data_IF_727079937242
#
_entry.id   IF_727079937242
#
_cell.length_a   1.000
_cell.length_b   1.000
_cell.length_c   1.000
_cell.angle_alpha   90.00
_cell.angle_beta   90.00
_cell.angle_gamma   90.00
#
_symmetry.space_group_name_H-M   'P 1'
#
loop_
_entity.id
_entity.type
_entity.pdbx_description
1 polymer ?
#
# COMPACT_ATOMS: atom_id res chain seq x y z
N UNK A 1 -16.55 4.42 10.11
CA UNK A 1 -15.40 3.80 9.96
C UNK A 1 -14.31 5.06 9.25
N UNK A 2 -13.70 5.70 10.17
CA UNK A 2 -12.31 6.61 9.66
C UNK A 2 -11.33 5.80 8.07
N UNK A 3 -10.90 6.59 7.70
CA UNK A 3 -9.98 6.21 6.62
C UNK A 3 -9.02 6.86 7.07
N UNK A 4 -7.66 6.05 6.91
CA UNK A 4 -6.44 6.54 6.99
C UNK A 4 -5.71 6.44 5.94
N UNK A 5 -5.23 7.84 4.93
CA UNK A 5 -4.74 7.91 3.51
C UNK A 5 -3.66 6.95 3.87
N UNK A 6 -2.89 5.43 3.25
CA UNK A 6 -1.44 4.98 2.81
C UNK A 6 -0.76 6.04 2.28
N UNK A 7 0.73 5.97 2.77
CA UNK A 7 1.43 7.26 2.04
C UNK A 7 2.65 6.70 1.77
N UNK A 8 2.26 6.57 -0.28
CA UNK A 8 3.56 5.90 -0.77
C UNK A 8 4.75 6.22 -0.35
N UNK A 9 5.95 5.48 -0.51
CA UNK A 9 7.38 6.31 -0.95
C UNK A 9 7.32 6.72 -2.04
N UNK A 10 7.93 7.86 -2.68
CA UNK A 10 8.48 8.20 -3.98
C UNK A 10 8.90 7.19 -5.02
N UNK A 11 9.93 5.89 -4.60
CA UNK A 11 10.23 5.38 -4.77
C UNK A 11 9.32 4.17 -5.75
N UNK A 12 8.04 3.89 -4.85
CA UNK A 12 6.65 2.88 -4.80
C UNK A 12 6.12 3.53 -6.34
N UNK A 13 5.71 5.35 -5.68
CA UNK A 13 4.97 6.28 -6.78
C UNK A 13 5.84 5.82 -8.02
N UNK A 14 7.01 5.95 -8.17
CA UNK A 14 8.17 5.98 -9.52
C UNK A 14 7.56 4.17 -10.33
N UNK A 15 7.55 3.58 -9.40
CA UNK A 15 7.63 1.77 -9.82
C UNK A 15 6.31 1.42 -10.42
N UNK A 16 4.89 2.12 -9.55
CA UNK A 16 3.66 1.99 -10.23
C UNK A 16 3.61 2.84 -11.60
N UNK A 17 3.86 3.78 -11.74
CA UNK A 17 4.29 4.84 -13.28
C UNK A 17 5.11 3.95 -14.18
N UNK A 18 5.82 2.99 -13.62
CA UNK A 18 6.87 2.28 -14.99
C UNK A 18 5.88 1.19 -15.33
N UNK A 19 5.76 0.52 -14.41
CA UNK A 19 4.58 -1.32 -14.36
C UNK A 19 3.29 -0.32 -15.37
N UNK A 20 2.62 0.94 -15.29
CA UNK A 20 1.46 1.22 -15.96
C UNK A 20 2.31 1.37 -17.32
N UNK A 21 3.43 2.07 -17.90
CA UNK A 21 3.97 2.73 -18.90
C UNK A 21 4.33 1.44 -20.10
N UNK A 22 5.05 0.21 -19.27
CA UNK A 22 5.09 -0.91 -19.97
C UNK A 22 3.79 -1.93 -20.39
N UNK A 23 3.03 -1.79 -19.43
CA UNK A 23 1.53 -1.84 -20.04
C UNK A 23 0.69 -1.51 -20.67
N UNK A 24 0.94 -0.73 -20.96
CA UNK A 24 0.27 0.30 -22.05
C UNK A 24 1.16 0.28 -23.43
N UNK A 25 2.83 0.06 -22.90
CA UNK A 25 3.07 -0.24 -24.49
C UNK A 25 3.18 -2.01 -25.06
N UNK A 26 3.08 -2.33 -23.60
CA UNK A 26 2.68 -3.98 -24.43
C UNK A 26 1.34 -4.40 -25.23
N UNK A 27 0.18 -3.31 -24.49
CA UNK A 27 -0.98 -3.07 -25.38
C UNK A 27 -0.74 -2.66 -26.95
N UNK A 28 -0.36 -1.64 -26.98
CA UNK A 28 0.20 -1.29 -28.23
C UNK A 28 0.91 -2.04 -29.37
N UNK A 29 1.98 -2.78 -28.81
CA UNK A 29 2.57 -3.60 -29.49
C UNK A 29 1.69 -4.61 -29.89
N UNK A 30 1.01 -5.43 -29.20
CA UNK A 30 0.66 -6.61 -29.25
C UNK A 30 -0.90 -5.87 -30.41
N UNK A 31 -1.23 -5.22 -30.53
CA UNK A 31 -2.40 -4.14 -31.26
C UNK A 31 -1.64 -4.18 -32.47
N UNK A 32 -0.58 -3.95 -32.89
CA UNK A 32 0.24 -3.61 -33.99
C UNK A 32 0.59 -4.97 -34.49
N UNK A 33 0.73 -5.96 -33.75
CA UNK A 33 0.89 -7.61 -34.47
C UNK A 33 -0.40 -8.05 -34.46
N UNK A 34 -0.96 -7.98 -34.26
CA UNK A 34 -2.82 -8.47 -34.55
C UNK A 34 -2.90 -8.03 -35.87
N UNK A 35 -2.86 -6.36 -36.47
CA UNK A 35 -2.86 -5.77 -36.98
C UNK A 35 -2.04 -6.07 -38.84
N UNK A 36 -1.03 -6.39 -38.16
CA UNK A 36 0.19 -6.92 -39.08
C UNK A 36 0.30 -8.27 -39.38
N UNK A 37 -0.08 -9.59 -38.67
CA UNK A 37 0.11 -10.61 -39.02
C UNK A 37 -0.87 -11.45 -39.48
N UNK A 38 -0.82 -11.89 -40.67
CA UNK A 38 -1.37 -13.27 -41.33
C UNK A 38 -1.25 -14.29 -40.97
N UNK A 39 -0.95 -14.65 -39.62
CA UNK A 39 -0.83 -16.18 -38.96
C UNK A 39 -1.79 -15.48 -37.40
N UNK A 40 -3.31 -16.55 -38.02
CA UNK A 40 -4.68 -16.23 -37.11
C UNK A 40 -4.59 -16.75 -35.77
N UNK A 41 -3.52 -18.27 -35.86
CA UNK A 41 -3.21 -18.76 -34.53
C UNK A 41 -2.40 -18.18 -33.37
N UNK A 42 -1.97 -17.32 -33.77
CA UNK A 42 -1.85 -16.65 -32.75
C UNK A 42 -2.24 -15.45 -32.51
N UNK A 43 -3.31 -14.92 -32.46
CA UNK A 43 -4.46 -14.21 -31.84
C UNK A 43 -4.51 -14.35 -31.04
N UNK A 44 -5.23 -15.84 -29.88
CA UNK A 44 -5.81 -15.37 -28.89
C UNK A 44 -3.97 -15.16 -27.87
N UNK A 45 -2.99 -15.86 -28.03
CA UNK A 45 -1.98 -14.84 -26.93
C UNK A 45 -1.41 -13.91 -26.91
N UNK A 46 -1.94 -13.00 -28.29
CA UNK A 46 -2.00 -11.47 -28.41
C UNK A 46 -3.00 -10.68 -27.10
N UNK A 47 -4.36 -11.07 -27.48
CA UNK A 47 -5.24 -10.79 -27.08
C UNK A 47 -5.45 -11.01 -25.28
N UNK A 48 -4.82 -12.36 -25.07
CA UNK A 48 -4.35 -12.60 -23.42
C UNK A 48 -3.49 -11.47 -23.39
N UNK A 49 -2.31 -11.28 -23.39
CA UNK A 49 -1.18 -10.37 -23.30
C UNK A 49 -1.89 -9.07 -22.95
N UNK A 50 -2.78 -8.52 -23.91
CA UNK A 50 -4.09 -7.30 -23.86
C UNK A 50 -4.25 -7.17 -22.72
N UNK A 51 -5.53 -8.19 -22.61
CA UNK A 51 -6.53 -8.18 -21.49
C UNK A 51 -5.41 -8.63 -19.91
N UNK A 52 -4.27 -8.92 -20.03
CA UNK A 52 -3.35 -8.93 -18.93
C UNK A 52 -2.76 -7.84 -18.41
N UNK A 53 -2.21 -7.11 -19.95
CA UNK A 53 -1.64 -5.47 -19.91
C UNK A 53 -2.88 -4.84 -18.98
N UNK A 54 -3.89 -4.72 -19.53
CA UNK A 54 -5.01 -4.43 -19.22
C UNK A 54 -5.48 -4.17 -17.64
N UNK A 55 -5.61 -5.59 -16.83
CA UNK A 55 -5.76 -5.61 -15.55
C UNK A 55 -4.76 -5.01 -14.83
N UNK A 56 -3.13 -4.96 -15.17
CA UNK A 56 -2.55 -4.78 -14.06
C UNK A 56 -2.51 -3.01 -14.41
N UNK A 57 -2.88 -2.32 -15.45
CA UNK A 57 -3.17 -0.45 -15.43
C UNK A 57 -4.54 -0.45 -14.36
N UNK A 58 -5.46 -1.57 -14.41
CA UNK A 58 -6.56 -1.15 -12.89
C UNK A 58 -6.12 -1.37 -11.67
N UNK A 59 -5.64 -2.24 -11.88
CA UNK A 59 -5.00 -2.70 -10.59
C UNK A 59 -4.02 -1.50 -9.99
N UNK A 60 -2.91 -1.14 -10.75
CA UNK A 60 -1.44 0.01 -10.48
C UNK A 60 -2.54 1.45 -10.50
N UNK A 61 -4.03 1.86 -11.29
CA UNK A 61 -4.09 3.01 -10.78
C UNK A 61 -5.31 2.96 -10.02
N UNK A 62 -5.91 1.30 -9.51
CA UNK A 62 -7.11 1.11 -8.22
C UNK A 62 -5.74 1.54 -7.09
N UNK A 63 -4.59 1.25 -6.77
CA UNK A 63 -3.70 0.88 -6.17
C UNK A 63 -2.83 2.33 -5.52
N UNK A 64 -3.06 3.02 -6.19
CA UNK A 64 -2.53 4.46 -6.10
C UNK A 64 -4.16 5.21 -5.51
N UNK A 65 -5.16 5.40 -5.83
CA UNK A 65 -6.50 5.94 -5.12
C UNK A 65 -6.50 4.97 -3.99
N UNK A 66 -6.98 3.87 -3.87
CA UNK A 66 -7.84 3.26 -3.13
C UNK A 66 -7.15 2.27 -2.13
N UNK A 67 -5.77 3.02 -1.39
CA UNK A 67 -4.83 2.24 -0.10
C UNK A 67 -5.06 3.22 0.75
N UNK A 68 -5.42 2.67 1.87
CA UNK A 68 -5.93 3.15 3.17
C UNK A 68 -5.55 2.12 4.36
N UNK A 69 -5.42 2.96 5.78
CA UNK A 69 -5.53 1.93 6.76
C UNK A 69 -6.91 2.41 7.36
N UNK A 70 -7.71 1.14 8.04
CA UNK A 70 -8.55 1.19 9.08
C UNK A 70 -8.57 0.37 10.35
N UNK A 71 -9.75 0.73 11.15
CA UNK A 71 -9.66 0.10 12.37
C UNK A 71 -10.89 -0.38 12.23
N UNK A 72 -10.97 -1.61 12.62
CA UNK A 72 -12.68 -2.33 12.48
C UNK A 72 -12.41 -3.94 13.28
N UNK A 73 -13.46 -4.10 14.19
CA UNK A 73 -13.26 -5.91 14.99
C UNK A 73 -11.91 -5.84 15.62
N UNK A 74 -11.20 -4.66 16.45
CA UNK A 74 -10.31 -5.02 16.89
C UNK A 74 -8.51 -5.62 15.90
N UNK A 75 -8.72 -5.47 14.44
CA UNK A 75 -7.94 -5.43 13.64
C UNK A 75 -7.57 -3.98 13.13
N UNK A 76 -6.57 -3.43 13.18
CA UNK A 76 -5.84 -2.49 12.14
C UNK A 76 -6.03 -3.36 10.70
N UNK A 77 -6.60 -2.80 9.95
CA UNK A 77 -6.91 -3.64 7.89
C UNK A 77 -6.36 -2.38 7.51
N UNK A 78 -5.54 -2.75 6.36
CA UNK A 78 -4.77 -2.48 5.05
C UNK A 78 -5.46 -2.60 3.99
N UNK A 79 -6.38 -1.41 3.55
CA UNK A 79 -6.61 -1.67 2.30
C UNK A 79 -5.73 -1.50 0.72
N UNK A 80 -5.42 -1.99 0.17
CA UNK A 80 -4.63 -1.68 -1.21
C UNK A 80 -5.46 -2.44 -2.70
N UNK A 81 -6.07 -1.44 -3.09
CA UNK A 81 -6.78 -1.50 -4.45
C UNK A 81 -8.06 -2.69 -3.74
N UNK A 82 -7.96 -3.67 -4.25
CA UNK A 82 -8.79 -4.49 -4.29
C UNK A 82 -8.81 -6.10 -2.75
N UNK A 83 -7.49 -5.70 -2.48
CA UNK A 83 -6.66 -6.61 -1.50
C UNK A 83 -6.50 -5.89 -0.18
N UNK A 84 -7.40 -6.76 0.91
CA UNK A 84 -7.10 -6.58 2.38
C UNK A 84 -6.36 -7.33 3.20
N UNK A 85 -5.64 -6.91 3.70
CA UNK A 85 -4.73 -7.52 4.82
C UNK A 85 -5.18 -6.57 6.34
N UNK A 86 -5.16 -7.84 7.40
CA UNK A 86 -5.44 -7.44 9.01
C UNK A 86 -4.19 -8.17 9.57
N UNK A 87 -3.69 -6.75 10.77
CA UNK A 87 -3.02 -7.27 12.12
C UNK A 87 -4.12 -6.91 13.06
N UNK A 88 -3.98 -8.02 14.14
CA UNK A 88 -4.84 -8.04 14.84
C UNK A 88 -4.27 -7.80 16.27
N UNK A 89 -4.86 -6.35 16.80
CA UNK A 89 -4.46 -5.35 17.86
C UNK A 89 -4.21 -6.57 19.15
N UNK A 90 -4.74 -7.47 19.30
CA UNK A 90 -4.46 -8.46 20.35
C UNK A 90 -3.13 -9.49 20.46
N UNK A 91 -2.49 -9.02 19.36
CA UNK A 91 -1.36 -9.91 18.54
C UNK A 91 -0.25 -9.48 18.86
N UNK A 92 -0.12 -7.56 19.44
CA UNK A 92 0.85 -6.86 18.85
C UNK A 92 1.51 -6.62 20.39
N UNK A 93 2.31 -6.69 20.64
CA UNK A 93 2.79 -6.33 22.38
C UNK A 93 3.34 -5.30 22.09
N UNK A 94 3.64 -4.03 21.63
CA UNK A 94 4.20 -2.52 21.73
C UNK A 94 3.76 -1.94 20.52
N UNK A 95 3.22 -0.87 20.07
CA UNK A 95 3.39 0.22 19.32
C UNK A 95 4.24 1.18 19.59
N UNK A 96 5.35 1.47 18.62
CA UNK A 96 6.54 2.49 18.52
C UNK A 96 5.90 3.59 17.89
N UNK A 97 5.83 4.91 18.13
CA UNK A 97 5.81 6.02 17.31
C UNK A 97 7.11 7.12 17.25
N UNK A 98 7.18 7.19 16.26
CA UNK A 98 8.34 8.03 15.79
C UNK A 98 7.52 9.41 15.14
N UNK A 99 7.81 10.22 16.19
CA UNK A 99 7.80 11.35 16.28
C UNK A 99 7.68 12.73 15.22
N UNK A 100 8.70 12.66 14.26
CA UNK A 100 9.50 13.40 13.57
C UNK A 100 8.74 12.98 12.09
N UNK A 101 9.05 11.61 11.86
CA UNK A 101 8.60 10.75 10.29
C UNK A 101 7.10 10.39 10.44
N UNK A 102 6.91 10.54 11.09
CA UNK A 102 5.13 10.12 11.40
C UNK A 102 5.10 8.63 10.79
N UNK A 103 6.12 7.91 12.01
CA UNK A 103 5.97 6.44 11.10
C UNK A 103 5.23 5.50 12.41
N UNK A 104 4.66 4.39 12.19
CA UNK A 104 4.70 3.67 13.39
C UNK A 104 5.22 2.27 13.28
N UNK A 105 5.75 1.67 14.07
CA UNK A 105 6.20 0.31 14.37
C UNK A 105 5.70 -0.50 15.36
N UNK A 106 4.75 -1.54 14.66
CA UNK A 106 3.95 -2.42 15.61
C UNK A 106 4.42 -3.33 15.57
N UNK A 107 4.86 -3.69 17.23
CA UNK A 107 6.07 -5.11 17.81
C UNK A 107 4.60 -6.09 17.75
N UNK A 108 5.47 -7.55 17.35
CA UNK A 108 3.78 -8.82 17.37
C UNK A 108 4.92 -9.44 18.78
N UNK A 109 4.67 -10.31 19.81
CA UNK A 109 4.84 -10.82 20.44
C UNK A 109 5.98 -12.13 20.01
N UNK A 110 5.62 -12.30 19.01
CA UNK A 110 6.71 -13.12 18.34
C UNK A 110 8.32 -12.60 18.00
N UNK A 111 8.64 -11.42 17.96
CA UNK A 111 9.51 -10.29 17.69
C UNK A 111 9.35 -9.73 16.47
N UNK A 112 8.48 -9.90 15.53
CA UNK A 112 8.27 -9.65 14.20
C UNK A 112 7.80 -8.61 14.00
N UNK A 113 8.09 -7.35 13.44
CA UNK A 113 7.20 -5.97 13.44
C UNK A 113 6.57 -5.66 11.88
N UNK A 114 6.13 -4.70 12.00
CA UNK A 114 5.21 -4.00 10.49
C UNK A 114 5.39 -2.80 10.60
N UNK A 115 5.39 -2.25 9.58
CA UNK A 115 5.35 -0.21 10.03
C UNK A 115 3.87 -0.16 9.24
N UNK A 116 3.79 0.82 10.27
CA UNK A 116 2.20 1.58 9.84
C UNK A 116 2.67 3.14 9.04
N UNK A 117 2.36 3.03 7.52
CA UNK A 117 2.67 4.60 7.17
C UNK A 117 1.42 5.30 6.83
N UNK A 118 1.20 6.35 7.46
CA UNK A 118 0.31 7.28 6.99
C UNK A 118 0.76 8.00 6.51
N UNK A 119 -0.57 9.41 5.80
CA UNK A 119 -0.22 10.85 5.99
C UNK A 119 -0.09 11.40 6.90
N UNK A 120 0.71 12.23 7.44
CA UNK A 120 1.43 13.04 8.10
C UNK A 120 0.14 13.82 8.95
N UNK A 121 -0.86 14.74 8.01
CA UNK A 121 -2.55 15.15 8.54
C UNK A 121 -2.92 14.24 9.51
N UNK A 122 -3.05 13.07 9.33
CA UNK A 122 -4.15 12.17 9.63
C UNK A 122 -3.49 10.70 11.01
N UNK A 123 -2.32 11.58 11.19
CA UNK A 123 -1.24 10.22 12.29
C UNK A 123 -1.97 10.74 13.28
N UNK A 124 -1.88 11.12 13.92
CA UNK A 124 -2.75 12.01 15.31
C UNK A 124 -4.23 11.10 15.74
N UNK A 125 -5.13 11.52 14.33
CA UNK A 125 -6.29 10.79 14.70
C UNK A 125 -6.48 9.21 14.21
N UNK A 126 -4.90 8.54 14.01
CA UNK A 126 -5.06 7.44 13.87
C UNK A 126 -4.68 6.78 15.06
N UNK A 127 -4.23 7.46 15.70
CA UNK A 127 -3.07 7.42 16.92
C UNK A 127 -3.92 7.18 18.33
N UNK A 128 -4.92 8.14 18.29
CA UNK A 128 -6.26 8.76 18.90
C UNK A 128 -6.92 7.16 18.94
N UNK A 129 -7.28 7.31 17.67
CA UNK A 129 -8.50 5.75 17.48
C UNK A 129 -7.81 4.53 17.71
N UNK A 130 -6.85 4.20 17.73
CA UNK A 130 -5.78 2.98 17.84
C UNK A 130 -5.86 2.62 19.48
N UNK A 131 -5.22 4.08 19.95
CA UNK A 131 -5.75 3.77 21.36
C UNK A 131 -7.07 3.56 21.88
N UNK A 132 -7.86 3.87 21.59
CA UNK A 132 -9.34 3.99 22.17
C UNK A 132 -9.84 2.26 21.59
N UNK A 133 -9.00 2.18 20.64
CA UNK A 133 -9.99 0.42 20.87
C UNK A 133 -8.63 -0.51 21.37
N UNK A 134 -7.67 -0.25 21.80
CA UNK A 134 -6.25 -0.96 22.11
C UNK A 134 -6.29 -0.58 23.90
N UNK A 135 -7.22 -1.15 24.63
CA UNK A 135 -7.05 -0.49 26.25
C UNK A 135 -5.37 -0.82 26.81
N UNK A 136 -5.07 -2.08 26.45
CA UNK A 136 -3.81 -2.84 27.30
C UNK A 136 -2.58 -2.76 26.21
N UNK A 137 -2.41 -1.62 24.81
CA UNK A 137 -1.36 -1.90 24.37
C UNK A 137 0.03 -0.74 25.14
N UNK A 138 1.37 -1.23 25.11
CA UNK A 138 2.32 -0.09 25.19
C UNK A 138 2.55 0.39 24.08
N UNK A 139 2.54 2.18 24.42
CA UNK A 139 3.00 2.99 23.28
C UNK A 139 4.00 3.81 23.62
N UNK A 140 5.31 3.33 23.28
CA UNK A 140 6.45 4.51 22.94
C UNK A 140 6.19 4.90 22.21
N UNK A 141 6.79 6.08 22.48
CA UNK A 141 7.27 7.34 21.47
C UNK A 141 8.83 7.61 21.40
N UNK A 142 9.21 7.53 19.64
CA UNK A 142 10.39 7.78 19.93
C UNK A 142 10.53 9.00 19.16
N UNK A 143 11.64 9.37 19.63
CA UNK A 143 11.97 11.09 19.05
C UNK A 143 13.44 10.94 18.23
N UNK A 144 12.85 10.89 16.60
CA UNK A 144 13.71 10.31 15.90
C UNK A 144 14.15 11.46 14.69
N UNK A 145 14.27 13.11 15.48
CA UNK A 145 14.90 14.22 14.83
C UNK A 145 16.02 14.02 15.00
N UNK A 146 17.05 13.49 15.45
CA UNK A 146 18.57 13.03 15.12
C UNK A 146 18.72 12.42 13.95
N UNK A 147 17.82 11.24 13.62
CA UNK A 147 18.27 10.13 12.33
C UNK A 147 18.18 10.89 11.38
N UNK A 148 17.51 12.38 11.20
CA UNK A 148 17.22 13.23 9.65
C UNK A 148 18.67 14.57 9.93
N UNK A 149 19.42 14.55 9.15
CA UNK A 149 20.19 15.56 8.80
C UNK A 149 19.16 16.88 8.83
N UNK A 150 19.70 17.74 9.41
CA UNK A 150 18.81 19.20 9.15
C UNK A 150 18.86 19.78 7.20
N UNK A 151 18.20 20.22 6.91
CA UNK A 151 18.15 20.32 5.25
C UNK A 151 18.61 22.18 5.38
#
# INVERSE_FOLDING_TARGET
MKKYRYKYTPLTIVLIFVITAISIVTIVLNIIKITNTSLKDKYPSYILAILFAFAVILFSVSALFNAYYYIKNGKIMLKISFVNSGILISSVSEVVCFTYSKRLSVYFENGQFSNIVISPELFDDFMEELKQNSKNLKFTVYDDEADYPAN
#
